data_IF_370740390860
#
_entry.id   IF_370740390860
#
_cell.length_a   1.000
_cell.length_b   1.000
_cell.length_c   1.000
_cell.angle_alpha   90.00
_cell.angle_beta   90.00
_cell.angle_gamma   90.00
#
_symmetry.space_group_name_H-M   'P 1'
#
loop_
_entity.id
_entity.type
_entity.pdbx_description
1 polymer ?
#
# COMPACT_ATOMS: atom_id res chain seq x y z
N UNK A 1 21.54 -1.51 5.59
CA UNK A 1 20.74 -2.25 6.28
C UNK A 1 20.41 -3.39 4.90
N UNK A 2 20.09 -4.60 5.29
CA UNK A 2 19.89 -5.87 4.98
C UNK A 2 18.07 -6.31 5.41
N UNK A 3 17.23 -5.97 4.54
CA UNK A 3 15.99 -6.34 3.99
C UNK A 3 15.82 -8.08 3.45
N UNK A 4 14.86 -8.12 3.82
CA UNK A 4 14.37 -9.69 3.45
C UNK A 4 12.97 -9.64 3.41
N UNK A 5 12.41 -9.76 2.00
CA UNK A 5 10.93 -9.79 2.26
C UNK A 5 10.30 -10.94 1.86
N UNK A 6 9.84 -11.77 1.95
CA UNK A 6 9.30 -13.07 2.46
C UNK A 6 8.45 -13.14 2.19
N UNK A 7 8.03 -13.88 0.31
CA UNK A 7 6.44 -13.46 -0.22
C UNK A 7 6.28 -12.51 -1.25
N UNK A 8 7.27 -12.21 -2.03
CA UNK A 8 6.96 -11.36 -3.10
C UNK A 8 5.79 -11.37 -4.31
N UNK A 9 5.11 -11.52 -3.90
CA UNK A 9 3.83 -11.96 -4.61
C UNK A 9 3.20 -10.08 -5.17
N UNK A 10 1.98 -10.19 -5.04
CA UNK A 10 1.28 -8.63 -6.06
C UNK A 10 1.85 -7.25 -4.36
N UNK A 11 1.59 -7.50 -3.11
CA UNK A 11 1.77 -6.84 -2.34
C UNK A 11 2.79 -6.61 -1.87
N UNK A 12 3.93 -7.68 -1.48
CA UNK A 12 5.41 -7.93 -1.11
C UNK A 12 6.03 -7.50 -2.60
N UNK A 13 5.97 -7.80 -3.47
CA UNK A 13 6.28 -7.49 -4.87
C UNK A 13 6.79 -6.36 -5.02
N UNK A 14 5.17 -5.16 -5.15
CA UNK A 14 5.28 -3.82 -4.79
C UNK A 14 6.31 -2.99 -3.90
N UNK A 15 6.41 -3.52 -2.23
CA UNK A 15 7.32 -3.22 -1.57
C UNK A 15 8.82 -3.25 -2.15
N UNK A 16 9.09 -4.46 -2.44
CA UNK A 16 10.37 -5.23 -2.67
C UNK A 16 10.67 -4.01 -4.05
N UNK A 17 10.03 -4.13 -4.87
CA UNK A 17 10.49 -2.84 -6.26
C UNK A 17 10.75 -1.62 -6.08
N UNK A 18 9.75 -1.00 -4.90
CA UNK A 18 10.01 0.14 -4.37
C UNK A 18 11.31 0.28 -3.63
N UNK A 19 11.06 -0.34 -2.60
CA UNK A 19 12.33 -0.17 -1.69
C UNK A 19 14.23 -0.31 -2.96
N UNK A 20 13.96 -0.99 -3.86
CA UNK A 20 14.74 -1.35 -4.47
C UNK A 20 15.36 -0.08 -5.36
N UNK A 21 14.14 0.37 -5.88
CA UNK A 21 14.13 1.86 -6.97
C UNK A 21 14.47 3.04 -6.13
N UNK A 22 14.08 2.86 -4.93
CA UNK A 22 14.20 4.11 -4.33
C UNK A 22 14.88 4.39 -2.44
N UNK A 23 14.73 3.46 -2.12
CA UNK A 23 15.97 3.40 -0.77
C UNK A 23 17.19 3.16 -0.93
N UNK A 24 17.63 3.89 0.30
CA UNK A 24 19.02 3.81 0.12
C UNK A 24 19.62 3.38 0.88
N UNK A 25 20.86 2.73 0.81
CA UNK A 25 21.62 1.75 1.79
C UNK A 25 20.75 0.72 1.91
N UNK A 26 19.99 0.14 1.00
CA UNK A 26 19.24 -1.20 1.35
C UNK A 26 19.79 -1.96 0.78
N UNK A 27 19.97 -3.17 1.07
CA UNK A 27 20.28 -4.63 0.72
C UNK A 27 19.32 -5.20 0.56
N UNK A 28 18.02 -5.68 -0.59
CA UNK A 28 17.02 -6.17 -0.04
C UNK A 28 17.45 -7.99 -0.96
N UNK A 29 17.29 -8.88 -0.19
CA UNK A 29 16.43 -10.38 -0.64
C UNK A 29 15.47 -10.82 -0.60
N UNK A 30 14.83 -10.93 -1.80
CA UNK A 30 13.60 -11.32 -2.02
C UNK A 30 13.44 -13.04 -2.22
N UNK A 31 12.27 -13.24 -1.53
CA UNK A 31 11.79 -15.07 -1.77
C UNK A 31 10.16 -14.79 -2.39
N UNK A 32 9.99 -16.51 -3.14
CA UNK A 32 8.87 -16.54 -3.74
C UNK A 32 8.61 -18.16 -3.90
N UNK A 33 7.70 -18.56 -4.12
CA UNK A 33 7.35 -19.97 -3.80
C UNK A 33 7.45 -20.30 -5.70
N UNK A 34 7.23 -19.53 -6.42
CA UNK A 34 7.63 -20.16 -7.92
C UNK A 34 9.09 -19.46 -8.10
N UNK A 35 9.54 -20.69 -9.22
CA UNK A 35 11.11 -20.32 -9.72
C UNK A 35 11.05 -18.88 -11.10
N UNK A 36 9.54 -19.04 -11.71
CA UNK A 36 9.47 -17.98 -12.88
C UNK A 36 9.68 -16.81 -12.04
N UNK A 37 8.93 -16.47 -11.24
CA UNK A 37 9.12 -15.31 -10.25
C UNK A 37 10.27 -14.89 -9.20
N UNK A 38 11.22 -15.84 -9.11
CA UNK A 38 12.39 -15.82 -8.84
C UNK A 38 13.60 -14.98 -9.63
N UNK A 39 13.52 -15.62 -11.03
CA UNK A 39 13.90 -15.16 -12.57
C UNK A 39 13.58 -13.77 -12.67
N UNK A 40 12.68 -13.53 -12.40
CA UNK A 40 11.94 -12.41 -12.49
C UNK A 40 12.72 -10.89 -11.14
N UNK A 41 12.81 -11.32 -10.66
CA UNK A 41 13.40 -10.40 -8.87
C UNK A 41 15.01 -10.44 -9.57
N UNK A 42 15.80 -11.77 -10.01
CA UNK A 42 17.03 -11.46 -10.69
C UNK A 42 16.96 -10.59 -11.95
N UNK A 43 16.66 -11.20 -12.70
CA UNK A 43 16.82 -9.61 -13.89
C UNK A 43 16.97 -8.41 -13.70
N UNK A 44 15.93 -7.74 -12.93
CA UNK A 44 16.16 -6.56 -11.81
C UNK A 44 17.35 -6.11 -11.27
N UNK A 45 18.43 -7.29 -11.18
CA UNK A 45 18.87 -7.59 -10.04
C UNK A 45 19.17 -7.64 -8.42
N UNK A 46 18.17 -7.87 -8.09
CA UNK A 46 17.94 -8.53 -7.03
C UNK A 46 18.04 -9.80 -6.27
N UNK A 47 18.13 -9.68 -4.99
CA UNK A 47 19.08 -11.02 -4.60
C UNK A 47 17.77 -11.87 -4.42
N UNK A 48 17.52 -13.06 -4.83
CA UNK A 48 16.48 -13.83 -4.81
C UNK A 48 16.08 -15.25 -4.59
N UNK A 49 15.68 -16.40 -3.66
CA UNK A 49 16.19 -16.93 -2.95
C UNK A 49 14.61 -18.20 -3.21
N UNK A 50 14.13 -19.32 -3.28
CA UNK A 50 13.47 -20.30 -2.42
C UNK A 50 13.39 -20.27 -1.04
N UNK A 51 14.59 -19.82 -0.40
CA UNK A 51 14.65 -20.02 0.58
C UNK A 51 14.68 -18.93 1.98
N UNK A 52 13.20 -18.99 2.50
CA UNK A 52 12.80 -18.01 3.40
C UNK A 52 13.59 -18.15 4.94
N UNK A 53 14.12 -19.20 5.14
CA UNK A 53 14.98 -19.26 6.52
C UNK A 53 16.39 -18.26 5.68
N UNK A 54 17.28 -19.16 5.14
CA UNK A 54 18.11 -18.52 4.67
C UNK A 54 17.99 -17.01 4.45
N UNK A 55 17.36 -16.28 3.75
CA UNK A 55 16.99 -14.84 3.74
C UNK A 55 16.81 -14.31 4.92
N UNK A 56 15.55 -14.54 5.99
CA UNK A 56 15.64 -14.11 7.09
C UNK A 56 16.91 -13.97 7.71
N UNK A 57 17.90 -15.46 8.01
CA UNK A 57 18.83 -15.03 8.80
C UNK A 57 19.73 -14.00 8.65
N UNK A 58 19.89 -13.88 7.13
CA UNK A 58 20.68 -12.98 6.91
C UNK A 58 20.46 -11.54 6.84
N UNK A 59 18.84 -10.79 7.27
CA UNK A 59 18.74 -9.79 7.08
C UNK A 59 18.56 -9.23 8.89
N UNK A 60 18.46 -7.64 8.89
CA UNK A 60 18.17 -7.11 9.85
C UNK A 60 16.52 -6.61 10.34
N UNK A 61 15.96 -6.43 8.90
CA UNK A 61 14.47 -6.45 8.71
C UNK A 61 14.21 -7.32 8.47
N UNK A 62 12.88 -8.23 8.43
CA UNK A 62 12.21 -8.98 8.13
C UNK A 62 10.60 -8.51 7.58
N UNK A 63 10.19 -8.46 5.78
CA UNK A 63 8.89 -8.09 5.89
C UNK A 63 8.08 -9.68 4.99
N UNK A 64 6.77 -9.68 5.61
CA UNK A 64 6.12 -10.65 5.56
C UNK A 64 4.94 -10.17 4.49
N UNK A 65 5.36 -10.94 3.26
CA UNK A 65 4.33 -10.54 2.16
C UNK A 65 3.70 -11.38 1.46
N UNK A 66 3.81 -12.80 2.40
CA UNK A 66 2.77 -13.84 2.14
C UNK A 66 1.29 -13.69 2.33
N UNK A 67 0.53 -14.74 1.81
CA UNK A 67 -1.15 -14.55 2.53
C UNK A 67 -1.56 -14.35 3.84
N UNK A 68 -2.30 -13.75 4.29
CA UNK A 68 -2.87 -14.36 5.80
C UNK A 68 -2.85 -15.78 6.24
N UNK A 69 -3.16 -16.51 5.47
CA UNK A 69 -3.43 -17.97 6.06
C UNK A 69 -2.18 -18.55 6.05
N UNK A 70 -0.85 -17.67 4.92
CA UNK A 70 0.34 -18.69 5.26
C UNK A 70 1.22 -18.06 6.40
N UNK A 71 0.98 -17.08 7.06
CA UNK A 71 1.40 -16.75 7.47
C UNK A 71 1.84 -17.61 8.92
N UNK A 72 1.15 -18.13 9.58
CA UNK A 72 1.63 -18.64 10.63
C UNK A 72 2.91 -19.84 10.08
N UNK A 73 2.23 -20.23 9.30
CA UNK A 73 3.28 -21.68 8.78
C UNK A 73 4.61 -21.04 8.26
N UNK A 74 4.78 -20.45 7.73
CA UNK A 74 5.86 -18.93 7.18
C UNK A 74 6.96 -18.68 8.59
N UNK A 75 5.90 -17.97 9.87
CA UNK A 75 7.08 -17.39 10.90
C UNK A 75 7.35 -18.72 11.83
N UNK A 76 7.23 -20.27 11.52
CA UNK A 76 7.43 -21.14 12.27
C UNK A 76 8.72 -21.40 11.76
N UNK A 77 8.81 -21.65 10.17
CA UNK A 77 9.78 -21.93 9.74
C UNK A 77 11.15 -20.87 9.93
N UNK A 78 10.75 -20.12 9.84
CA UNK A 78 11.69 -18.66 10.23
C UNK A 78 12.58 -18.26 11.64
N UNK A 79 11.22 -18.57 12.44
CA UNK A 79 10.93 -17.91 14.14
C UNK A 79 12.77 -18.13 14.67
N UNK A 80 13.27 -19.17 14.28
CA UNK A 80 14.87 -19.62 15.28
C UNK A 80 15.59 -18.11 14.47
N UNK A 81 15.30 -17.61 13.49
CA UNK A 81 16.69 -16.65 12.54
C UNK A 81 15.78 -15.09 12.49
N UNK A 82 14.66 -14.83 13.69
CA UNK A 82 13.64 -13.60 14.15
C UNK A 82 14.85 -12.66 14.89
N UNK A 83 15.19 -13.65 16.52
CA UNK A 83 15.80 -12.96 17.66
C UNK A 83 16.59 -11.67 17.31
N UNK A 84 16.46 -10.23 17.66
CA UNK A 84 17.11 -9.22 17.76
C UNK A 84 16.73 -8.61 16.38
N UNK A 85 15.61 -8.95 15.32
CA UNK A 85 15.33 -7.86 14.76
C UNK A 85 14.03 -7.29 14.03
N UNK A 86 14.06 -6.78 13.37
CA UNK A 86 12.47 -6.12 12.91
C UNK A 86 11.84 -7.05 12.24
N UNK A 87 10.09 -7.13 12.31
CA UNK A 87 9.39 -7.84 11.90
C UNK A 87 8.22 -7.09 11.13
N UNK A 88 7.73 -7.14 9.73
CA UNK A 88 6.78 -5.85 8.89
C UNK A 88 5.97 -7.20 8.39
N UNK A 89 4.94 -7.19 8.97
CA UNK A 89 3.66 -8.12 7.80
C UNK A 89 2.68 -7.26 7.61
N UNK A 90 3.31 -7.11 6.15
CA UNK A 90 1.76 -6.89 4.98
C UNK A 90 0.44 -7.53 4.83
N UNK A 91 0.47 -8.67 6.06
CA UNK A 91 -0.95 -9.81 5.84
C UNK A 91 -1.93 -8.82 6.54
N UNK A 92 -3.15 -8.45 5.85
CA UNK A 92 -4.24 -7.81 6.99
C UNK A 92 -4.90 -8.90 7.69
N UNK A 93 -5.62 -8.49 8.66
CA UNK A 93 -6.58 -9.08 9.09
C UNK A 93 -6.48 -10.10 9.91
N UNK A 94 -5.09 -10.31 10.49
CA UNK A 94 -4.42 -10.75 11.50
C UNK A 94 -4.33 -10.02 12.73
N UNK A 95 -4.86 -10.33 13.86
CA UNK A 95 -5.09 -9.66 15.40
C UNK A 95 -3.43 -9.32 15.63
N UNK A 96 -3.21 -8.26 16.17
CA UNK A 96 -1.93 -8.23 17.32
C UNK A 96 -1.81 -9.21 18.30
N UNK A 97 -2.83 -9.49 18.81
CA UNK A 97 -2.77 -10.60 19.80
C UNK A 97 -2.03 -12.45 19.26
N UNK A 98 -2.45 -12.15 18.07
CA UNK A 98 -2.36 -13.78 17.57
C UNK A 98 -1.30 -13.82 17.27
N UNK A 99 -0.32 -12.58 16.20
CA UNK A 99 1.12 -12.49 15.80
C UNK A 99 1.61 -12.15 17.04
N UNK A 100 1.58 -11.24 18.39
CA UNK A 100 2.33 -11.58 19.59
C UNK A 100 2.69 -12.58 20.09
N UNK A 101 1.45 -13.71 19.82
CA UNK A 101 0.92 -14.99 20.23
C UNK A 101 1.88 -16.20 19.66
N UNK A 102 2.29 -16.21 18.41
CA UNK A 102 3.12 -17.03 17.63
C UNK A 102 4.77 -16.14 17.89
N UNK A 103 4.83 -14.90 18.02
CA UNK A 103 5.96 -14.28 18.07
C UNK A 103 6.87 -14.58 19.75
N UNK A 104 5.92 -15.43 20.31
CA UNK A 104 6.37 -15.60 21.80
C UNK A 104 7.48 -16.48 21.74
N UNK A 105 8.44 -16.03 23.21
CA UNK A 105 9.25 -16.30 23.26
C UNK A 105 10.73 -16.18 22.45
N UNK A 106 10.77 -15.52 21.27
CA UNK A 106 11.23 -15.18 19.88
C UNK A 106 12.80 -14.05 20.28
N UNK A 107 12.44 -13.13 21.38
CA UNK A 107 13.22 -12.13 21.37
C UNK A 107 13.43 -10.93 20.36
N UNK A 108 12.15 -10.88 19.53
CA UNK A 108 12.34 -10.02 18.70
C UNK A 108 12.33 -8.72 19.12
N UNK A 109 13.10 -7.84 18.29
CA UNK A 109 13.27 -6.37 19.08
C UNK A 109 11.61 -5.66 18.59
N UNK A 110 10.87 -5.17 17.32
CA UNK A 110 9.54 -4.85 17.18
C UNK A 110 8.90 -6.06 15.90
N UNK A 111 7.71 -5.90 16.18
CA UNK A 111 6.63 -6.31 14.96
C UNK A 111 5.94 -5.20 14.65
N UNK A 112 5.17 -5.05 13.33
CA UNK A 112 4.10 -4.17 13.10
C UNK A 112 3.61 -4.75 12.21
N UNK A 113 1.99 -4.54 12.11
CA UNK A 113 1.40 -4.93 11.07
C UNK A 113 1.61 -3.68 10.12
N UNK A 114 1.79 -3.39 8.84
CA UNK A 114 2.28 -2.74 7.86
C UNK A 114 1.20 -2.84 6.65
N UNK A 115 0.25 -1.80 6.36
CA UNK A 115 -0.75 -2.40 5.38
C UNK A 115 -0.47 -1.11 4.12
N UNK A 116 0.56 -0.95 3.38
CA UNK A 116 0.58 0.05 2.37
C UNK A 116 -0.60 -0.66 0.99
N UNK A 117 -0.06 0.17 0.03
CA UNK A 117 -0.92 -0.30 -0.99
C UNK A 117 0.51 -0.44 -2.61
N UNK A 118 -0.51 -0.75 -3.99
CA UNK A 118 0.39 -1.26 -4.92
C UNK A 118 1.34 0.16 -5.44
N UNK A 119 1.22 1.46 -5.04
CA UNK A 119 1.45 2.44 -5.60
C UNK A 119 2.99 2.89 -4.96
N UNK A 120 3.67 1.99 -4.05
CA UNK A 120 4.44 1.45 -2.92
C UNK A 120 6.05 1.17 -3.88
N UNK A 121 5.55 0.84 -5.39
CA UNK A 121 6.40 0.66 -6.31
C UNK A 121 6.51 1.46 -7.29
N UNK A 122 6.27 2.66 -6.82
CA UNK A 122 6.56 3.97 -7.36
C UNK A 122 6.31 5.55 -6.54
N UNK A 123 6.61 4.95 -5.18
CA UNK A 123 7.05 6.14 -4.35
C UNK A 123 5.80 6.76 -3.83
N UNK A 124 4.51 6.40 -4.39
CA UNK A 124 3.47 7.41 -4.00
C UNK A 124 2.21 6.07 -3.24
N UNK A 125 2.67 5.24 -2.31
CA UNK A 125 1.83 4.27 -1.18
C UNK A 125 1.25 5.42 0.07
N UNK A 126 -0.14 5.27 0.54
CA UNK A 126 -0.31 6.01 1.41
C UNK A 126 0.04 4.41 2.32
N UNK A 127 0.72 4.35 3.61
CA UNK A 127 0.63 2.87 4.40
C UNK A 127 0.45 3.63 5.24
N UNK A 128 -0.26 2.32 6.35
CA UNK A 128 -0.73 2.53 7.76
C UNK A 128 0.01 1.45 8.38
N UNK A 129 0.43 1.35 9.79
CA UNK A 129 1.36 1.13 10.44
C UNK A 129 0.98 0.79 11.82
N UNK A 130 0.68 -0.69 12.82
CA UNK A 130 0.18 -0.93 13.66
C UNK A 130 1.31 -1.29 14.81
N UNK A 131 2.30 -1.22 15.87
CA UNK A 131 2.52 -2.23 16.69
C UNK A 131 2.32 -2.96 17.39
N UNK A 132 2.53 -4.17 17.13
CA UNK A 132 2.49 -5.47 17.78
C UNK A 132 3.31 -5.84 19.16
N UNK A 133 4.70 -5.61 18.93
CA UNK A 133 5.42 -5.91 19.96
C UNK A 133 6.52 -4.79 20.09
N UNK A 134 7.40 -4.40 20.90
CA UNK A 134 8.22 -3.31 20.75
C UNK A 134 8.11 -2.19 20.03
N UNK A 135 9.14 -1.11 20.23
CA UNK A 135 8.53 0.34 19.96
C UNK A 135 9.82 0.34 18.99
N UNK A 136 9.39 0.85 17.37
CA UNK A 136 9.77 1.48 16.28
C UNK A 136 9.52 1.77 15.46
N UNK A 137 8.35 2.98 15.99
CA UNK A 137 7.55 3.66 14.67
C UNK A 137 8.28 5.26 14.02
N UNK A 138 9.78 5.63 14.57
CA UNK A 138 10.55 6.29 13.82
C UNK A 138 10.76 5.50 12.58
N UNK A 139 11.32 4.36 12.91
CA UNK A 139 11.89 3.60 12.03
C UNK A 139 10.99 2.66 10.95
N UNK A 140 9.90 2.28 11.37
CA UNK A 140 8.90 2.21 10.14
C UNK A 140 8.25 3.10 9.51
N UNK A 141 7.98 4.70 10.15
CA UNK A 141 7.82 5.46 9.46
C UNK A 141 8.96 5.86 8.35
N UNK A 142 9.93 6.33 8.44
CA UNK A 142 11.79 6.25 8.08
C UNK A 142 11.63 5.40 6.81
N UNK A 143 11.25 4.26 6.96
CA UNK A 143 11.51 3.19 5.86
C UNK A 143 10.08 3.11 4.82
N UNK A 144 8.80 3.47 5.31
CA UNK A 144 8.00 3.34 4.58
C UNK A 144 7.80 4.68 3.92
N UNK A 145 7.67 5.55 4.51
CA UNK A 145 8.34 7.10 3.52
C UNK A 145 9.08 7.31 2.30
N UNK A 146 10.07 6.47 2.43
CA UNK A 146 10.58 6.32 1.01
C UNK A 146 9.36 6.21 0.16
N UNK A 147 8.43 4.79 0.51
CA UNK A 147 7.61 4.31 -0.97
C UNK A 147 6.68 5.81 -1.05
N UNK A 148 6.50 6.51 -0.08
CA UNK A 148 4.92 7.21 0.15
C UNK A 148 5.08 7.91 1.31
N UNK A 149 3.73 7.60 2.10
CA UNK A 149 3.82 8.25 3.14
C UNK A 149 2.80 7.82 4.18
N UNK A 150 3.38 7.79 5.27
CA UNK A 150 3.55 6.64 6.39
C UNK A 150 2.87 6.89 7.88
N UNK A 151 1.62 6.82 7.58
CA UNK A 151 0.73 6.92 9.44
C UNK A 151 1.08 5.62 9.88
N UNK A 152 1.63 5.91 11.19
CA UNK A 152 1.70 5.07 12.11
C UNK A 152 0.67 5.03 13.40
N UNK A 153 -0.53 4.36 13.38
CA UNK A 153 -1.81 4.33 14.24
C UNK A 153 -1.83 3.04 15.24
N UNK A 154 -3.11 3.09 16.35
CA UNK A 154 -3.33 1.55 16.75
C UNK A 154 -4.13 1.06 16.14
N UNK A 155 -4.22 -0.26 16.46
CA UNK A 155 -4.35 -1.50 15.29
C UNK A 155 -6.34 -0.91 15.59
N UNK A 156 -7.28 -0.21 16.05
CA UNK A 156 -8.62 0.05 15.83
C UNK A 156 -8.92 0.85 14.73
N UNK A 157 -7.46 1.78 14.23
CA UNK A 157 -7.56 2.61 13.14
C UNK A 157 -7.04 1.97 11.96
N UNK A 158 -6.07 1.16 11.99
CA UNK A 158 -5.62 0.12 11.08
C UNK A 158 -6.29 -0.22 10.26
N UNK A 159 -7.79 -0.97 10.29
CA UNK A 159 -8.60 -1.59 9.24
C UNK A 159 -9.52 -0.34 8.71
N UNK A 160 -9.64 1.23 9.09
CA UNK A 160 -9.78 1.90 8.66
C UNK A 160 -9.03 2.85 7.54
N UNK A 161 -7.70 2.09 8.06
CA UNK A 161 -6.38 2.91 6.94
C UNK A 161 -6.61 1.85 5.69
N UNK A 162 -7.06 0.71 6.05
CA UNK A 162 -6.50 -0.51 5.21
C UNK A 162 -7.80 -0.17 4.03
N UNK A 163 -9.06 0.23 4.42
CA UNK A 163 -10.14 0.82 3.54
C UNK A 163 -9.77 1.76 2.53
N UNK A 164 -9.46 3.01 3.48
CA UNK A 164 -9.04 4.13 2.76
C UNK A 164 -7.78 4.31 1.74
N UNK A 165 -7.23 3.35 1.96
CA UNK A 165 -5.63 3.77 1.53
C UNK A 165 -4.94 2.76 0.40
N UNK A 166 -5.68 1.08 0.92
CA UNK A 166 -5.44 0.07 0.16
C UNK A 166 -6.79 -0.29 -0.52
N UNK A 167 -7.76 -0.42 -0.39
CA UNK A 167 -8.90 -1.29 -1.30
C UNK A 167 -9.02 0.35 -1.98
N UNK A 168 -9.07 1.62 -1.65
CA UNK A 168 -8.95 3.03 -2.19
C UNK A 168 -8.33 3.29 -3.04
N UNK A 169 -7.61 2.56 -3.69
CA UNK A 169 -6.48 2.63 -4.94
C UNK A 169 -7.82 1.63 -5.69
N UNK A 170 -7.89 0.78 -5.83
CA UNK A 170 -9.32 0.51 -7.14
C UNK A 170 -10.42 0.97 -6.63
N UNK A 171 -10.78 1.83 -6.33
CA UNK A 171 -11.84 3.14 -6.25
C UNK A 171 -11.66 4.06 -6.61
N UNK A 172 -10.54 4.55 -6.37
CA UNK A 172 -10.08 5.99 -7.71
C UNK A 172 -10.06 5.81 -9.13
N UNK A 173 -9.77 3.98 -9.22
CA UNK A 173 -9.34 3.76 -10.44
C UNK A 173 -10.81 3.06 -10.86
N UNK A 174 -12.02 2.78 -10.25
CA UNK A 174 -13.39 2.57 -10.44
C UNK A 174 -13.69 3.84 -11.41
N UNK A 175 -13.40 5.00 -10.70
CA UNK A 175 -14.05 6.32 -10.71
C UNK A 175 -12.96 6.72 -12.30
N UNK A 176 -11.83 6.78 -12.10
CA UNK A 176 -11.15 6.49 -13.23
C UNK A 176 -11.77 5.85 -15.25
N UNK A 177 -12.21 5.05 -14.11
CA UNK A 177 -12.56 4.28 -15.35
C UNK A 177 -14.08 4.66 -16.06
N UNK A 178 -14.57 4.95 -15.03
CA UNK A 178 -16.45 5.75 -15.02
C UNK A 178 -15.91 6.73 -15.88
N UNK A 179 -15.05 7.75 -15.35
CA UNK A 179 -14.95 9.14 -15.90
C UNK A 179 -14.37 8.97 -17.77
N UNK A 180 -13.43 7.94 -17.39
CA UNK A 180 -13.06 7.88 -19.07
C UNK A 180 -14.06 7.41 -20.39
N UNK A 181 -15.44 6.53 -19.49
CA UNK A 181 -16.55 5.97 -20.42
C UNK A 181 -17.26 6.94 -20.61
N UNK A 182 -17.52 8.05 -20.00
CA UNK A 182 -18.38 9.04 -19.97
C UNK A 182 -17.28 10.01 -21.14
N UNK A 183 -15.88 10.23 -20.98
CA UNK A 183 -15.52 10.65 -22.00
C UNK A 183 -15.39 10.03 -23.40
N UNK A 184 -15.47 9.32 -23.74
CA UNK A 184 -15.65 8.07 -24.79
C UNK A 184 -17.16 8.53 -25.68
N UNK A 185 -18.51 9.34 -24.20
CA UNK A 185 -19.54 8.93 -24.70
C UNK A 185 -19.53 10.45 -25.34
N UNK A 186 -18.55 11.09 -25.05
CA UNK A 186 -19.10 12.71 -25.27
C UNK A 186 -18.07 12.91 -26.45
N UNK A 187 -17.21 12.16 -27.41
CA UNK A 187 -16.86 12.06 -28.32
C UNK A 187 -14.57 11.65 -28.62
N UNK A 188 -14.38 11.54 -27.28
CA UNK A 188 -12.98 11.48 -27.32
C UNK A 188 -12.21 10.13 -27.93
N UNK A 189 -11.29 9.99 -28.11
CA UNK A 189 -11.27 8.23 -28.14
C UNK A 189 -10.58 7.36 -27.10
N UNK A 190 -10.36 6.24 -27.04
CA UNK A 190 -10.69 5.81 -25.56
C UNK A 190 -9.15 6.33 -24.80
N UNK A 191 -7.91 6.25 -25.40
CA UNK A 191 -6.56 6.51 -24.91
C UNK A 191 -6.15 8.25 -24.63
N UNK A 192 -7.60 8.84 -25.17
CA UNK A 192 -6.98 10.34 -24.87
C UNK A 192 -8.28 10.64 -23.77
N UNK A 193 -9.29 9.77 -23.91
CA UNK A 193 -10.60 9.80 -22.48
C UNK A 193 -9.15 9.30 -21.21
N UNK A 194 -8.08 8.43 -21.15
CA UNK A 194 -7.65 7.83 -20.40
C UNK A 194 -6.65 8.69 -19.63
N UNK A 195 -5.90 9.04 -20.47
CA UNK A 195 -4.84 10.23 -20.76
C UNK A 195 -5.61 11.62 -19.60
N UNK A 196 -6.76 11.91 -20.31
CA UNK A 196 -7.27 13.35 -19.96
C UNK A 196 -7.46 12.96 -18.35
N UNK A 197 -8.12 11.77 -17.95
CA UNK A 197 -8.65 11.58 -16.82
C UNK A 197 -7.63 11.64 -15.70
N UNK A 198 -6.84 10.46 -16.35
CA UNK A 198 -5.58 10.48 -14.92
C UNK A 198 -4.85 11.76 -14.81
N UNK A 199 -4.35 12.43 -15.86
CA UNK A 199 -3.65 14.05 -15.17
C UNK A 199 -4.89 14.52 -14.79
N UNK A 200 -5.97 14.68 -14.98
CA UNK A 200 -7.49 15.75 -14.44
C UNK A 200 -7.21 15.46 -13.19
N UNK A 201 -7.01 13.59 -12.48
CA UNK A 201 -7.28 13.44 -10.95
C UNK A 201 -5.85 13.82 -10.33
N UNK A 202 -5.08 13.42 -11.20
CA UNK A 202 -3.52 13.96 -10.22
C UNK A 202 -3.49 15.56 -10.10
N UNK A 203 -4.21 16.17 -11.04
CA UNK A 203 -3.64 17.72 -11.00
C UNK A 203 -4.23 18.24 -9.69
N UNK A 204 -6.05 17.55 -9.41
CA UNK A 204 -7.22 18.16 -8.25
C UNK A 204 -6.49 17.86 -7.59
N UNK A 205 -5.81 15.88 -7.31
CA UNK A 205 -5.37 15.89 -5.48
C UNK A 205 -4.62 16.75 -5.40
N UNK A 206 -3.43 17.37 -6.25
CA UNK A 206 -2.00 17.62 -6.15
C UNK A 206 -2.02 18.99 -5.74
N UNK A 207 -3.03 19.66 -6.54
CA UNK A 207 -3.96 21.14 -6.05
C UNK A 207 -4.15 21.25 -4.77
N UNK A 208 -5.35 20.64 -4.74
CA UNK A 208 -5.32 20.10 -3.13
C UNK A 208 -4.71 19.95 -1.97
N UNK A 209 -4.18 19.18 -2.17
CA UNK A 209 -2.85 18.84 -1.22
C UNK A 209 -1.78 19.91 -1.20
N UNK A 210 -1.19 20.27 -1.81
CA UNK A 210 -0.43 21.43 -1.95
C UNK A 210 -0.63 22.61 -1.24
N UNK A 211 -2.18 22.73 -1.26
CA UNK A 211 -2.65 24.49 -0.47
C UNK A 211 -3.27 23.83 1.05
N UNK A 212 -3.44 22.38 1.68
CA UNK A 212 -4.13 21.71 2.45
C UNK A 212 -5.26 22.34 2.50
N UNK A 213 -5.88 22.48 1.58
CA UNK A 213 -7.14 22.89 1.16
C UNK A 213 -8.08 22.04 1.61
N UNK A 214 -9.71 22.10 2.03
CA UNK A 214 -10.93 21.14 2.48
C UNK A 214 -11.35 20.54 0.40
N UNK A 215 -11.73 19.86 -0.04
CA UNK A 215 -11.78 19.28 -1.53
C UNK A 215 -12.88 20.50 -1.69
N UNK A 216 -14.07 20.14 -1.00
CA UNK A 216 -15.27 21.23 -1.41
C UNK A 216 -15.18 22.82 -1.60
N UNK A 217 -13.71 23.17 -0.74
CA UNK A 217 -13.42 24.74 -1.19
C UNK A 217 -12.51 24.96 -2.59
N UNK A 218 -11.92 23.51 -3.32
CA UNK A 218 -11.16 23.35 -4.67
C UNK A 218 -12.46 23.12 -5.51
N UNK A 219 -13.84 22.25 -5.53
CA UNK A 219 -14.51 22.35 -6.00
C UNK A 219 -15.53 23.82 -6.35
N UNK A 220 -15.47 24.71 -5.30
CA UNK A 220 -15.87 25.89 -5.36
C UNK A 220 -15.47 26.59 -6.04
N UNK A 221 -13.98 26.33 -6.11
CA UNK A 221 -13.02 27.24 -7.31
C UNK A 221 -13.79 27.22 -8.82
N UNK A 222 -13.61 26.08 -8.98
CA UNK A 222 -14.25 25.59 -10.31
C UNK A 222 -15.56 25.19 -10.69
N UNK A 223 -16.10 25.87 -9.90
CA UNK A 223 -17.82 26.07 -10.01
C UNK A 223 -18.54 27.16 -10.46
N UNK A 224 -18.41 27.57 -11.41
CA UNK A 224 -19.55 28.85 -12.13
C UNK A 224 -21.33 29.20 -11.73
N UNK A 225 -21.72 30.36 -11.66
CA UNK A 225 -23.38 30.13 -11.80
C UNK A 225 -23.73 29.65 -12.88
N UNK A 226 -24.46 28.81 -12.88
CA UNK A 226 -24.94 28.57 -13.86
C UNK A 226 -24.29 27.67 -14.54
N UNK A 227 -22.95 27.13 -14.66
CA UNK A 227 -21.62 26.67 -15.26
C UNK A 227 -22.03 25.39 -15.59
N UNK A 228 -21.35 24.90 -16.28
CA UNK A 228 -21.60 23.19 -16.26
C UNK A 228 -21.52 22.46 -15.60
N UNK A 229 -20.12 22.68 -14.73
CA UNK A 229 -19.58 21.87 -13.52
C UNK A 229 -20.24 21.35 -11.94
N UNK A 230 -21.20 22.74 -11.93
CA UNK A 230 -22.03 22.64 -10.91
C UNK A 230 -23.69 21.61 -11.69
N UNK A 231 -24.06 21.75 -12.47
CA UNK A 231 -25.05 21.06 -12.98
C UNK A 231 -24.41 19.14 -13.65
N UNK A 232 -23.09 19.45 -13.72
CA UNK A 232 -22.22 17.82 -13.53
C UNK A 232 -22.36 17.24 -11.93
N UNK A 233 -21.55 17.50 -11.39
CA UNK A 233 -21.64 17.92 -9.71
C UNK A 233 -23.31 17.31 -9.37
N UNK A 234 -24.18 18.51 -9.56
CA UNK A 234 -25.69 18.04 -8.76
C UNK A 234 -26.31 16.82 -9.57
N UNK A 235 -26.43 16.27 -10.88
CA UNK A 235 -26.25 14.78 -11.40
C UNK A 235 -25.77 13.56 -11.32
N UNK A 236 -24.36 13.99 -10.63
CA UNK A 236 -23.49 12.58 -9.84
C UNK A 236 -24.09 12.75 -8.71
N UNK A 237 -24.80 13.34 -7.59
CA UNK A 237 -25.10 13.51 -6.51
C UNK A 237 -26.42 12.77 -6.31
N UNK A 238 -27.43 13.08 -7.73
CA UNK A 238 -28.32 12.51 -7.62
C UNK A 238 -28.51 11.29 -7.96
N UNK A 239 -27.53 10.80 -9.05
CA UNK A 239 -27.21 9.60 -9.04
C UNK A 239 -26.51 8.67 -7.42
N UNK A 240 -26.68 9.24 -6.60
CA UNK A 240 -26.27 8.54 -5.57
C UNK A 240 -24.39 8.61 -5.22
N UNK A 241 -23.21 9.45 -5.89
CA UNK A 241 -22.31 9.19 -5.94
C UNK A 241 -21.26 9.45 -4.85
N UNK A 242 -21.92 10.08 -3.68
CA UNK A 242 -21.29 10.22 -1.96
C UNK A 242 -21.89 8.78 -1.38
N UNK A 243 -23.15 8.12 -1.37
CA UNK A 243 -23.85 7.10 -0.85
C UNK A 243 -23.22 6.25 -1.16
N UNK A 244 -22.64 5.94 -2.95
CA UNK A 244 -22.14 4.42 -3.19
C UNK A 244 -20.68 4.58 -2.51
N UNK A 245 -20.06 5.50 -2.91
CA UNK A 245 -18.70 6.03 -2.53
C UNK A 245 -18.58 5.55 -0.62
N UNK A 246 -18.91 6.27 0.04
CA UNK A 246 -19.38 5.65 1.72
C UNK A 246 -19.72 4.53 1.71
N UNK A 247 -20.64 3.69 0.88
CA UNK A 247 -21.11 2.26 0.99
C UNK A 247 -20.05 1.34 0.69
N UNK A 248 -18.85 1.68 -0.43
CA UNK A 248 -17.90 0.63 -1.06
C UNK A 248 -17.08 1.05 0.33
N UNK A 249 -16.51 1.67 0.71
CA UNK A 249 -15.92 2.01 1.91
C UNK A 249 -16.16 0.97 3.45
N UNK A 250 -17.96 1.00 3.54
CA UNK A 250 -17.87 0.14 4.85
C UNK A 250 -18.48 -1.00 4.67
N UNK A 251 -18.37 -1.58 3.36
CA UNK A 251 -18.79 -3.47 3.00
C UNK A 251 -17.21 -4.07 3.69
#
# INVERSE_FOLDING_TARGET
MKIAVIGAGNMGGAVALGLHRLAKDVTLTVTTAHASTLEKYAALGMDATLDNVSAAKGADVVILGVKPWLVQSVLEQIKPSLSGKVLLSLAAGIPSAQMAQWLSGVGIKAAYTVIPNLAAEIGESMTFASAILGEADDFVKSLFDQLGKTLVVDERRLQAGMMVASCGTAFALRYARAAMEGGVQLGLYPHEALEAVYQTIKGAVDLAASRGTHPEAEIDRVTTPGGITIRGLNAMEEAGFTAAVIAGLKA
#
